data_IF_976811405812
#
_entry.id   IF_976811405812
#
_cell.length_a   1.000
_cell.length_b   1.000
_cell.length_c   1.000
_cell.angle_alpha   90.00
_cell.angle_beta   90.00
_cell.angle_gamma   90.00
#
_symmetry.space_group_name_H-M   'P 1'
#
loop_
_entity.id
_entity.type
_entity.pdbx_description
1 polymer ?
#
# COMPACT_ATOMS: atom_id res chain seq x y z
N UNK A 1 -19.74 -5.30 5.46
CA UNK A 1 -19.19 -6.64 4.30
C UNK A 1 -20.48 -7.55 4.59
N UNK A 2 -21.02 -7.80 5.72
CA UNK A 2 -22.74 -8.46 5.70
C UNK A 2 -23.50 -8.25 4.77
N UNK A 3 -23.61 -6.56 5.12
CA UNK A 3 -24.67 -6.15 3.65
C UNK A 3 -24.32 -6.43 2.10
N UNK A 4 -23.10 -6.84 2.16
CA UNK A 4 -22.87 -6.77 0.40
C UNK A 4 -22.92 -8.39 0.27
N UNK A 5 -22.76 -9.20 1.40
CA UNK A 5 -22.81 -11.11 0.90
C UNK A 5 -24.37 -11.04 1.21
N UNK A 6 -25.40 -10.28 1.02
CA UNK A 6 -26.83 -10.07 1.25
C UNK A 6 -27.01 -9.98 -0.71
N UNK A 7 -26.52 -9.22 -1.13
CA UNK A 7 -26.80 -8.95 -2.27
C UNK A 7 -26.18 -9.46 -3.79
N UNK A 8 -24.37 -10.20 -3.08
CA UNK A 8 -23.74 -10.97 -4.11
C UNK A 8 -24.28 -12.10 -4.59
N UNK A 9 -23.72 -12.48 -6.14
CA UNK A 9 -24.44 -13.98 -6.48
C UNK A 9 -23.92 -15.14 -6.37
N UNK A 10 -24.40 -16.19 -6.66
CA UNK A 10 -25.54 -16.58 -6.06
C UNK A 10 -26.09 -16.81 -4.48
N UNK A 11 -25.84 -15.80 -3.82
CA UNK A 11 -26.19 -16.43 -1.98
C UNK A 11 -26.83 -15.36 -1.81
N UNK A 12 -27.11 -14.31 -3.15
CA UNK A 12 -27.61 -12.74 -1.96
C UNK A 12 -29.49 -12.61 -1.50
N UNK A 13 -29.44 -13.17 -0.21
CA UNK A 13 -30.60 -13.25 0.02
C UNK A 13 -31.92 -12.18 -0.18
N UNK A 14 -31.12 -10.99 0.40
CA UNK A 14 -32.09 -9.80 -0.14
C UNK A 14 -32.54 -9.83 -1.62
N UNK A 15 -31.45 -9.64 -2.74
CA UNK A 15 -31.48 -9.79 -4.25
C UNK A 15 -32.76 -11.16 -4.21
N UNK A 16 -32.69 -11.92 -3.47
CA UNK A 16 -34.02 -13.06 -3.75
C UNK A 16 -35.44 -12.73 -3.49
N UNK A 17 -35.60 -11.86 -2.28
CA UNK A 17 -36.72 -11.62 -1.56
C UNK A 17 -37.02 -10.05 -2.60
N UNK A 18 -36.42 -9.68 -3.12
CA UNK A 18 -36.62 -8.22 -3.97
C UNK A 18 -36.98 -8.93 -5.41
N UNK A 19 -36.50 -10.18 -6.16
CA UNK A 19 -36.86 -10.28 -7.00
C UNK A 19 -38.30 -10.65 -6.87
N UNK A 20 -38.35 -11.69 -5.99
CA UNK A 20 -39.66 -12.39 -5.86
C UNK A 20 -41.39 -11.22 -5.10
N UNK A 21 -40.71 -10.14 -5.06
CA UNK A 21 -41.99 -9.04 -5.09
C UNK A 21 -41.79 -8.27 -6.47
N UNK A 22 -40.85 -8.06 -7.38
CA UNK A 22 -40.82 -7.34 -8.27
C UNK A 22 -40.79 -8.42 -9.63
N UNK A 23 -41.04 -9.74 -9.33
CA UNK A 23 -41.22 -10.85 -10.12
C UNK A 23 -40.10 -10.82 -11.94
N UNK A 24 -38.87 -10.69 -11.16
CA UNK A 24 -37.91 -11.09 -12.28
C UNK A 24 -36.86 -12.25 -11.55
N UNK A 25 -36.00 -12.18 -12.35
CA UNK A 25 -34.54 -12.44 -12.58
C UNK A 25 -33.84 -12.63 -11.35
N UNK A 26 -33.68 -13.31 -9.89
CA UNK A 26 -32.88 -12.59 -9.11
C UNK A 26 -31.81 -12.85 -9.06
N UNK A 27 -30.83 -13.42 -10.39
CA UNK A 27 -29.81 -13.26 -10.73
C UNK A 27 -29.24 -11.76 -11.38
N UNK A 28 -30.24 -11.49 -12.31
CA UNK A 28 -30.64 -10.35 -12.89
C UNK A 28 -30.37 -8.35 -11.77
N UNK A 29 -31.42 -9.18 -10.58
CA UNK A 29 -31.69 -8.52 -9.55
C UNK A 29 -29.92 -8.26 -8.70
N UNK A 30 -29.20 -9.58 -8.42
CA UNK A 30 -28.58 -9.69 -7.37
C UNK A 30 -26.78 -8.63 -8.47
N UNK A 31 -26.68 -9.64 -9.47
CA UNK A 31 -25.63 -8.75 -10.01
C UNK A 31 -25.80 -7.30 -10.41
N UNK A 32 -27.17 -6.81 -10.99
CA UNK A 32 -27.36 -5.05 -10.34
C UNK A 32 -27.14 -4.25 -9.33
N UNK A 33 -27.58 -4.80 -8.62
CA UNK A 33 -27.58 -4.58 -6.90
C UNK A 33 -25.73 -4.74 -6.47
N UNK A 34 -25.30 -5.81 -6.84
CA UNK A 34 -23.42 -5.57 -6.61
C UNK A 34 -22.84 -4.93 -7.49
N UNK A 35 -23.08 -4.58 -8.52
CA UNK A 35 -22.58 -3.03 -9.09
C UNK A 35 -22.74 -1.95 -8.86
N UNK A 36 -24.13 -1.57 -8.24
CA UNK A 36 -24.06 -0.80 -7.17
C UNK A 36 -23.47 -0.41 -5.88
N UNK A 37 -23.70 -1.76 -5.52
CA UNK A 37 -22.82 -1.82 -3.96
C UNK A 37 -20.95 -1.40 -3.95
N UNK A 38 -20.68 -1.77 -5.38
CA UNK A 38 -19.22 -2.09 -5.66
C UNK A 38 -18.49 -0.69 -4.93
N UNK A 39 -19.15 0.04 -4.93
CA UNK A 39 -18.49 1.87 -4.83
C UNK A 39 -17.56 1.50 -3.41
N UNK A 40 -18.74 1.07 -2.53
CA UNK A 40 -17.83 0.58 -1.36
C UNK A 40 -17.15 -0.59 -0.60
N UNK A 41 -16.75 -1.29 -1.69
CA UNK A 41 -15.73 -2.00 -1.50
C UNK A 41 -13.97 -1.70 -1.72
N UNK A 42 -14.16 -0.68 -1.81
CA UNK A 42 -12.67 -0.02 -1.95
C UNK A 42 -12.47 0.41 -0.56
N UNK A 43 -13.34 0.77 0.72
CA UNK A 43 -12.97 1.62 1.55
C UNK A 43 -11.69 0.48 2.30
N UNK A 44 -12.00 -0.94 2.86
CA UNK A 44 -10.56 -1.39 3.20
C UNK A 44 -9.85 -1.49 2.59
N UNK A 45 -9.48 -1.66 1.08
CA UNK A 45 -8.41 -1.31 0.59
C UNK A 45 -7.31 -0.04 0.75
N UNK A 46 -8.44 1.37 1.02
CA UNK A 46 -7.84 2.25 1.28
C UNK A 46 -7.19 2.56 2.66
N UNK A 47 -7.73 1.54 3.81
CA UNK A 47 -7.05 1.56 5.34
C UNK A 47 -5.74 1.01 4.73
N UNK A 48 -5.70 -0.48 3.90
CA UNK A 48 -4.80 -1.39 3.85
C UNK A 48 -3.63 -0.17 3.18
N UNK A 49 -3.82 -0.20 2.00
CA UNK A 49 -2.42 0.77 1.28
C UNK A 49 -1.97 2.43 1.89
N UNK A 50 -2.58 2.75 2.73
CA UNK A 50 -2.69 4.41 2.95
C UNK A 50 -3.01 4.20 4.86
N UNK A 51 -2.28 3.71 5.29
CA UNK A 51 -1.94 3.94 6.56
C UNK A 51 -2.01 5.24 7.29
N UNK A 52 -1.83 6.16 6.69
CA UNK A 52 -2.08 7.92 7.08
C UNK A 52 -3.71 7.87 7.37
N UNK A 53 -4.44 6.92 6.69
CA UNK A 53 -5.89 7.04 7.10
C UNK A 53 -6.34 6.24 8.46
N UNK A 54 -5.21 5.77 8.83
CA UNK A 54 -5.33 5.50 10.61
C UNK A 54 -4.42 6.24 11.28
N UNK A 55 -4.20 7.41 10.60
CA UNK A 55 -3.43 8.07 11.57
C UNK A 55 -1.92 7.93 11.86
N UNK A 56 -1.33 6.99 10.93
CA UNK A 56 -0.02 6.71 11.21
C UNK A 56 1.00 7.53 10.29
N UNK A 57 1.86 7.89 11.11
CA UNK A 57 2.95 8.42 10.03
C UNK A 57 2.45 9.93 9.61
N UNK A 58 1.36 10.93 10.71
CA UNK A 58 1.07 11.95 10.33
C UNK A 58 1.65 13.01 10.89
N UNK A 59 2.55 14.43 10.23
CA UNK A 59 3.48 15.01 10.75
C UNK A 59 2.80 15.82 11.45
N UNK A 60 1.09 16.60 10.58
CA UNK A 60 0.76 17.54 11.16
C UNK A 60 -0.98 17.82 10.68
N UNK A 61 -1.21 19.05 10.85
CA UNK A 61 -3.14 19.13 10.78
C UNK A 61 -2.95 19.54 9.18
N UNK A 62 -2.32 19.81 8.84
CA UNK A 62 -2.20 20.51 7.14
C UNK A 62 -2.08 18.47 6.02
N UNK A 63 -1.13 17.94 6.93
CA UNK A 63 -1.00 16.58 6.08
C UNK A 63 -2.06 15.77 6.37
N UNK A 64 -3.11 15.64 7.74
CA UNK A 64 -4.18 14.97 7.81
C UNK A 64 -5.17 15.47 7.36
N UNK A 65 -5.84 16.87 7.11
CA UNK A 65 -6.36 16.92 5.96
C UNK A 65 -6.15 17.01 4.51
N UNK A 66 -5.03 17.01 3.85
CA UNK A 66 -5.02 16.31 2.94
C UNK A 66 -4.31 15.31 2.37
N UNK A 67 -4.22 14.21 3.26
CA UNK A 67 -4.83 13.01 3.31
C UNK A 67 -6.12 12.42 3.06
N UNK A 68 -7.15 13.08 4.06
CA UNK A 68 -8.47 12.51 3.92
C UNK A 68 -8.86 13.54 2.90
N UNK A 69 -9.08 14.53 2.58
CA UNK A 69 -9.33 15.06 1.19
C UNK A 69 -8.90 14.39 -0.03
N UNK A 70 -7.44 13.89 -0.38
CA UNK A 70 -7.28 13.05 -1.42
C UNK A 70 -7.91 11.68 -1.06
N UNK A 71 -8.19 11.11 0.17
CA UNK A 71 -9.27 10.07 0.37
C UNK A 71 -10.46 10.73 -0.23
N UNK A 72 -10.76 10.94 0.25
CA UNK A 72 -12.47 11.73 -0.32
C UNK A 72 -12.54 11.66 -2.01
N UNK A 73 -11.62 12.64 -2.55
CA UNK A 73 -11.50 12.61 -3.82
C UNK A 73 -11.58 11.38 -4.93
N UNK A 74 -10.64 10.28 -4.02
CA UNK A 74 -10.21 9.14 -4.71
C UNK A 74 -11.97 8.64 -4.84
N UNK A 75 -12.38 8.27 -3.78
CA UNK A 75 -13.50 7.17 -3.52
C UNK A 75 -14.84 8.28 -4.21
N UNK A 76 -14.54 9.38 -4.51
CA UNK A 76 -16.02 9.90 -5.60
C UNK A 76 -15.15 9.76 -6.98
N UNK A 77 -14.27 9.40 -7.57
CA UNK A 77 -13.73 9.32 -8.81
C UNK A 77 -13.76 7.74 -8.91
N UNK A 78 -13.57 7.08 -7.96
CA UNK A 78 -13.60 5.44 -7.99
C UNK A 78 -15.39 5.16 -8.22
N UNK A 79 -16.05 5.97 -7.66
CA UNK A 79 -17.76 5.30 -7.48
C UNK A 79 -18.15 6.48 -9.05
N UNK A 80 -17.58 7.08 -9.92
CA UNK A 80 -18.23 7.89 -10.74
C UNK A 80 -17.53 6.81 -12.16
N UNK A 81 -16.29 5.87 -11.81
CA UNK A 81 -15.58 5.10 -12.73
C UNK A 81 -16.36 4.21 -13.11
N UNK A 82 -17.12 3.39 -11.62
CA UNK A 82 -17.45 2.01 -11.64
C UNK A 82 -18.84 2.20 -11.88
N UNK A 83 -19.84 3.40 -11.28
CA UNK A 83 -21.10 3.91 -12.39
C UNK A 83 -21.11 3.94 -13.47
N UNK A 84 -20.35 4.62 -14.22
CA UNK A 84 -20.07 4.81 -15.50
C UNK A 84 -20.26 6.27 -15.83
N UNK A 85 -20.61 6.73 -14.94
CA UNK A 85 -20.94 8.34 -15.10
C UNK A 85 -19.94 8.95 -13.97
N UNK A 86 -19.57 10.20 -14.87
CA UNK A 86 -18.93 11.53 -14.01
C UNK A 86 -19.57 12.98 -14.15
N UNK A 87 -19.57 13.55 -15.06
CA UNK A 87 -20.44 14.67 -15.82
C UNK A 87 -20.82 14.48 -17.28
N UNK A 88 -20.80 13.52 -17.69
CA UNK A 88 -21.14 12.52 -18.78
C UNK A 88 -20.74 11.57 -18.81
N UNK A 89 -21.53 10.10 -19.52
CA UNK A 89 -21.46 9.01 -19.79
C UNK A 89 -20.17 8.60 -20.29
N UNK A 90 -19.20 8.11 -19.06
CA UNK A 90 -17.76 7.77 -19.68
C UNK A 90 -17.71 6.86 -20.57
N UNK A 91 -16.68 7.41 -21.24
CA UNK A 91 -15.87 5.97 -22.14
C UNK A 91 -15.17 5.42 -22.03
N UNK A 92 -14.81 3.97 -22.37
CA UNK A 92 -14.19 2.85 -21.60
C UNK A 92 -12.92 3.29 -21.37
N UNK A 93 -12.10 3.91 -22.10
CA UNK A 93 -11.31 4.49 -21.77
C UNK A 93 -11.16 5.46 -20.58
N UNK A 94 -11.93 6.42 -20.50
CA UNK A 94 -12.23 7.34 -19.23
C UNK A 94 -12.26 6.63 -18.02
N UNK A 95 -12.72 5.60 -18.00
CA UNK A 95 -13.35 4.68 -16.36
C UNK A 95 -12.14 4.50 -16.90
N UNK A 96 -11.14 3.75 -17.50
CA UNK A 96 -9.88 3.12 -17.00
C UNK A 96 -9.03 4.44 -16.66
N UNK A 97 -9.02 5.80 -17.07
CA UNK A 97 -8.18 6.53 -16.68
C UNK A 97 -8.55 7.02 -14.96
N UNK A 98 -9.93 7.37 -14.68
CA UNK A 98 -10.76 7.29 -13.69
C UNK A 98 -10.32 6.37 -12.79
N UNK A 99 -9.95 5.07 -13.12
CA UNK A 99 -9.59 4.00 -12.19
C UNK A 99 -8.19 4.40 -11.79
N UNK A 100 -7.35 4.59 -12.91
CA UNK A 100 -5.74 4.85 -12.51
C UNK A 100 -5.42 6.05 -11.64
N UNK A 101 -6.16 7.45 -11.95
CA UNK A 101 -6.45 8.01 -10.85
C UNK A 101 -6.65 7.93 -9.73
N UNK A 102 -7.87 7.49 -9.29
CA UNK A 102 -8.04 6.97 -8.17
C UNK A 102 -6.90 5.80 -7.51
N UNK A 103 -6.61 4.87 -8.24
CA UNK A 103 -5.46 4.01 -7.52
C UNK A 103 -3.61 4.83 -7.37
N UNK A 104 -3.59 6.24 -8.15
CA UNK A 104 -2.63 6.38 -7.40
C UNK A 104 -2.83 7.53 -6.91
N UNK A 105 -4.11 8.40 -6.66
CA UNK A 105 -4.75 8.49 -5.38
C UNK A 105 -4.25 8.11 -4.04
N UNK A 106 -4.50 6.49 -4.38
CA UNK A 106 -4.97 5.76 -2.89
C UNK A 106 -3.24 5.19 -2.66
N UNK A 107 -2.23 4.79 -3.21
CA UNK A 107 -1.41 4.43 -3.20
C UNK A 107 -0.35 4.97 -3.96
N UNK A 108 -0.19 6.79 -3.69
CA UNK A 108 0.92 6.98 -4.79
C UNK A 108 2.65 6.37 -4.35
N UNK A 109 2.64 5.69 -3.10
CA UNK A 109 3.80 5.04 -2.49
C UNK A 109 3.85 3.88 -3.73
N UNK A 110 3.00 3.41 -4.70
CA UNK A 110 3.70 2.34 -5.98
C UNK A 110 4.14 2.72 -6.79
N UNK A 111 3.59 4.00 -7.23
CA UNK A 111 4.48 4.44 -8.16
C UNK A 111 5.89 5.21 -7.85
N UNK A 112 5.96 5.65 -6.89
CA UNK A 112 7.50 6.12 -6.30
C UNK A 112 8.17 5.11 -5.66
N UNK A 113 7.51 3.45 -4.86
CA UNK A 113 8.52 2.61 -4.50
C UNK A 113 8.88 1.61 -6.37
N UNK A 114 8.45 2.28 -7.44
CA UNK A 114 9.12 1.77 -8.59
C UNK A 114 10.20 2.51 -9.20
N UNK A 115 10.10 3.97 -9.15
CA UNK A 115 11.80 4.57 -9.36
C UNK A 115 12.61 4.76 -7.79
N UNK A 116 12.30 4.65 -6.83
CA UNK A 116 12.75 4.65 -5.66
C UNK A 116 12.78 3.69 -4.93
N UNK A 117 13.08 2.95 -4.90
CA UNK A 117 12.61 1.76 -3.09
C UNK A 117 12.70 1.80 -2.31
N UNK A 118 11.88 1.45 -1.55
CA UNK A 118 11.96 2.08 -0.07
C UNK A 118 12.81 1.74 0.75
N UNK A 119 13.95 0.65 0.59
CA UNK A 119 15.03 0.64 1.16
C UNK A 119 16.41 0.11 0.43
N UNK A 120 17.22 1.34 0.70
CA UNK A 120 18.86 0.96 0.35
C UNK A 120 19.36 0.19 1.13
N UNK A 121 20.42 -0.81 -0.16
CA UNK A 121 20.62 -1.93 0.36
C UNK A 121 22.14 -1.10 1.07
N UNK A 122 22.05 -1.22 2.28
CA UNK A 122 23.97 -0.75 2.63
C UNK A 122 24.97 -1.93 2.66
N UNK A 123 26.09 -1.35 2.86
CA UNK A 123 27.45 -2.36 3.20
C UNK A 123 27.49 -2.90 4.19
N UNK A 124 27.65 -3.72 4.61
CA UNK A 124 27.72 -4.68 5.96
C UNK A 124 28.61 -4.19 6.73
N UNK A 125 29.81 -3.22 6.21
CA UNK A 125 30.74 -2.72 7.13
C UNK A 125 30.45 -1.42 8.52
N UNK A 126 29.11 -0.81 7.63
CA UNK A 126 28.23 -0.12 8.31
C UNK A 126 27.08 -0.36 9.64
N UNK A 127 27.48 -1.55 9.77
CA UNK A 127 26.20 -2.61 10.25
C UNK A 127 26.10 -1.54 11.84
N UNK A 128 27.73 -1.48 12.18
CA UNK A 128 27.58 -1.10 13.80
C UNK A 128 26.67 0.69 13.64
N UNK A 129 27.39 1.89 13.12
CA UNK A 129 26.80 2.63 12.63
C UNK A 129 25.20 2.71 12.74
N UNK A 130 24.59 2.05 11.56
CA UNK A 130 23.18 2.02 11.15
C UNK A 130 22.51 1.48 12.53
N UNK A 131 23.02 0.43 13.08
CA UNK A 131 22.46 0.18 14.48
C UNK A 131 22.76 1.11 16.11
N UNK A 132 23.36 1.64 15.41
CA UNK A 132 23.77 3.04 16.76
C UNK A 132 23.06 3.96 16.32
N UNK A 133 22.46 4.53 15.28
CA UNK A 133 21.33 5.87 15.09
C UNK A 133 20.36 5.01 14.54
N UNK A 134 20.34 4.25 15.17
CA UNK A 134 18.24 3.69 14.46
C UNK A 134 18.05 3.72 15.73
N UNK A 135 16.07 4.43 15.19
CA UNK A 135 15.37 4.50 16.72
C UNK A 135 15.45 3.72 17.89
N UNK A 136 14.61 4.25 18.75
CA UNK A 136 14.19 3.20 20.31
C UNK A 136 13.44 2.00 19.58
N UNK A 137 13.15 1.11 19.49
CA UNK A 137 12.38 -0.27 19.33
C UNK A 137 12.13 -0.27 17.25
N UNK A 138 12.95 0.23 17.24
CA UNK A 138 13.43 -0.08 15.20
C UNK A 138 14.04 -1.45 15.10
N UNK A 139 12.97 -2.10 13.73
CA UNK A 139 13.61 -3.90 13.60
C UNK A 139 14.23 -3.31 12.07
N UNK A 140 15.52 -3.27 12.27
CA UNK A 140 16.32 -3.65 11.52
C UNK A 140 16.75 -4.81 10.59
N UNK A 141 16.50 -4.25 9.17
CA UNK A 141 16.21 -5.73 8.33
C UNK A 141 18.06 -6.47 7.97
N UNK A 142 18.28 -7.42 8.14
CA UNK A 142 19.32 -7.66 7.63
C UNK A 142 19.24 -8.63 6.87
N UNK A 143 20.13 -9.45 5.88
CA UNK A 143 20.05 -10.65 4.87
C UNK A 143 21.05 -11.12 5.58
N UNK A 144 20.85 -12.55 5.88
CA UNK A 144 22.21 -13.31 6.21
C UNK A 144 21.92 -14.68 5.24
N UNK A 145 23.20 -14.97 5.42
CA UNK A 145 23.80 -16.30 4.24
C UNK A 145 24.24 -17.52 4.96
N UNK A 146 24.72 -18.30 5.14
CA UNK A 146 24.71 -19.86 5.95
C UNK A 146 24.48 -20.71 5.64
N UNK A 147 25.32 -21.94 6.35
CA UNK A 147 24.55 -23.37 6.01
C UNK A 147 24.08 -23.82 7.22
N UNK A 148 23.29 -24.53 7.14
CA UNK A 148 22.54 -25.28 8.66
C UNK A 148 23.44 -26.11 9.02
N UNK A 149 22.87 -26.62 10.09
CA UNK A 149 23.57 -27.74 10.93
C UNK A 149 23.48 -28.69 9.93
N UNK A 150 22.67 -29.11 9.16
CA UNK A 150 22.29 -30.09 7.96
C UNK A 150 22.93 -30.19 6.92
N UNK A 151 23.87 -28.69 6.95
CA UNK A 151 24.65 -29.01 5.57
C UNK A 151 23.73 -27.86 4.57
N UNK A 152 22.22 -27.35 4.83
CA UNK A 152 21.38 -26.51 3.82
C UNK A 152 21.63 -25.57 3.73
N UNK A 153 22.32 -25.32 2.52
CA UNK A 153 22.39 -23.38 2.35
C UNK A 153 20.95 -22.01 2.59
N UNK A 154 21.18 -21.91 3.49
CA UNK A 154 19.70 -20.60 4.03
C UNK A 154 20.33 -19.48 3.45
N UNK A 155 19.55 -18.56 2.71
CA UNK A 155 19.78 -17.40 2.65
C UNK A 155 18.35 -16.45 2.78
N UNK A 156 18.35 -15.99 3.97
CA UNK A 156 16.89 -15.32 4.13
C UNK A 156 16.82 -13.82 5.11
N UNK A 157 16.13 -12.74 4.87
CA UNK A 157 15.96 -11.59 5.33
C UNK A 157 15.60 -11.85 7.15
N UNK A 158 16.00 -11.14 7.72
CA UNK A 158 16.00 -11.41 9.67
C UNK A 158 15.26 -10.02 9.99
N UNK A 159 14.79 -9.64 10.58
CA UNK A 159 14.49 -8.34 11.27
C UNK A 159 14.91 -7.88 12.90
N UNK A 160 16.11 -7.47 13.33
CA UNK A 160 16.66 -6.98 14.47
C UNK A 160 16.16 -6.33 14.91
N UNK A 161 15.35 -6.77 16.48
CA UNK A 161 14.80 -5.91 17.19
C UNK A 161 15.72 -5.01 17.92
N UNK A 162 16.13 -3.75 17.73
CA UNK A 162 17.13 -3.37 17.96
C UNK A 162 17.08 -3.00 19.84
N UNK A 163 15.69 -2.65 19.89
CA UNK A 163 15.49 -2.42 21.43
C UNK A 163 15.72 -0.75 21.41
N UNK A 164 16.30 -0.44 23.43
CA UNK A 164 16.05 0.77 23.29
C UNK A 164 17.25 1.52 22.54
N UNK A 165 17.72 2.75 22.37
CA UNK A 165 19.20 3.97 22.32
C UNK A 165 20.19 3.24 23.09
N UNK A 166 21.02 2.42 22.36
CA UNK A 166 21.99 2.34 23.75
C UNK A 166 23.74 2.06 22.41
N UNK A 167 24.81 1.63 22.57
CA UNK A 167 26.06 1.20 21.77
C UNK A 167 25.82 0.25 21.01
N UNK A 168 25.94 0.38 19.83
CA UNK A 168 25.96 -0.88 18.70
C UNK A 168 26.11 -1.92 19.26
N UNK A 169 27.12 -2.48 20.16
CA UNK A 169 27.72 -3.77 20.61
C UNK A 169 26.68 -4.18 21.93
N UNK A 170 26.16 -3.11 22.62
CA UNK A 170 25.42 -3.49 23.94
C UNK A 170 23.89 -3.71 23.18
N UNK A 171 23.35 -3.10 22.17
CA UNK A 171 22.12 -3.69 22.00
C UNK A 171 22.13 -4.82 20.91
N UNK A 172 22.98 -5.22 20.05
CA UNK A 172 23.46 -6.65 19.63
C UNK A 172 23.57 -7.34 20.97
N UNK A 173 24.40 -7.27 21.79
CA UNK A 173 24.90 -8.07 23.51
C UNK A 173 23.45 -8.67 24.02
N UNK A 174 22.50 -7.62 23.74
CA UNK A 174 20.92 -7.29 24.63
C UNK A 174 19.74 -8.75 23.20
N UNK A 175 19.85 -8.16 21.97
CA UNK A 175 20.03 -9.42 21.40
C UNK A 175 20.30 -10.68 21.23
N UNK A 176 21.39 -10.91 21.91
CA UNK A 176 22.29 -11.78 21.94
C UNK A 176 23.21 -12.40 20.78
N UNK A 177 23.38 -11.32 19.99
CA UNK A 177 24.22 -11.59 18.34
C UNK A 177 26.00 -10.74 18.84
N UNK A 178 26.98 -11.42 18.49
CA UNK A 178 28.16 -11.40 18.55
C UNK A 178 28.66 -11.41 16.82
N UNK A 179 28.63 -9.65 16.73
CA UNK A 179 29.36 -9.48 14.79
C UNK A 179 30.77 -8.99 15.18
N UNK A 180 31.47 -9.52 14.34
CA UNK A 180 32.82 -9.32 13.77
C UNK A 180 32.33 -8.67 12.37
N UNK A 181 33.32 -7.67 12.02
CA UNK A 181 33.57 -7.21 10.43
C UNK A 181 34.75 -7.83 10.25
N UNK A 182 34.44 -8.39 8.79
CA UNK A 182 35.45 -9.74 7.80
C UNK A 182 35.38 -9.13 6.69
N UNK A 183 36.38 -7.76 6.25
CA UNK A 183 36.33 -7.10 5.45
C UNK A 183 35.32 -7.49 4.69
N UNK A 184 34.37 -7.21 3.46
CA UNK A 184 33.18 -7.24 2.38
C UNK A 184 31.59 -8.03 3.21
N UNK A 185 32.15 -8.05 4.33
CA UNK A 185 30.53 -9.58 5.25
C UNK A 185 30.90 -9.03 6.39
N UNK A 186 30.20 -9.30 7.33
CA UNK A 186 29.87 -9.07 8.71
C UNK A 186 29.54 -10.62 9.40
N UNK A 187 30.49 -11.20 10.08
CA UNK A 187 30.64 -12.67 10.70
C UNK A 187 29.53 -12.88 11.88
N UNK A 188 29.00 -13.46 12.03
CA UNK A 188 27.95 -14.19 12.94
C UNK A 188 28.72 -14.80 14.01
N UNK A 189 29.32 -14.74 15.09
CA UNK A 189 30.85 -15.22 15.84
C UNK A 189 29.79 -15.94 16.55
N UNK A 190 28.49 -15.19 17.24
CA UNK A 190 28.08 -16.26 18.53
C UNK A 190 26.65 -15.52 18.08
N UNK A 191 25.51 -16.63 18.70
CA UNK A 191 24.20 -16.67 19.37
C UNK A 191 24.06 -16.95 20.69
N UNK A 192 23.40 -16.05 21.20
CA UNK A 192 23.34 -16.28 23.21
C UNK A 192 22.10 -17.88 22.54
N UNK A 193 22.66 -18.89 23.18
CA UNK A 193 21.14 -19.43 23.58
C UNK A 193 20.09 -19.08 24.38
N UNK A 194 19.27 -19.26 23.65
CA UNK A 194 17.33 -18.82 23.65
C UNK A 194 17.44 -17.29 23.62
N UNK A 195 18.17 -16.57 23.13
CA UNK A 195 18.09 -15.25 22.86
C UNK A 195 17.45 -14.73 21.49
N UNK A 196 16.89 -13.93 21.35
CA UNK A 196 15.80 -13.20 20.46
C UNK A 196 16.35 -13.36 19.15
N UNK A 197 17.84 -13.45 18.86
CA UNK A 197 18.17 -13.68 17.54
C UNK A 197 18.44 -15.13 17.04
N UNK A 198 18.33 -16.09 18.39
CA UNK A 198 18.23 -17.59 18.08
C UNK A 198 16.93 -17.78 17.94
N UNK A 199 15.69 -17.19 18.23
CA UNK A 199 14.45 -17.35 17.94
C UNK A 199 14.26 -16.41 15.96
N UNK A 200 15.36 -16.09 16.16
CA UNK A 200 14.90 -15.68 14.64
C UNK A 200 15.91 -16.76 13.72
N UNK A 201 16.27 -17.70 14.39
CA UNK A 201 16.64 -18.88 13.15
C UNK A 201 18.01 -18.15 12.76
N UNK A 202 18.74 -17.43 13.60
CA UNK A 202 20.24 -16.88 13.38
C UNK A 202 21.31 -18.06 13.91
N UNK A 203 21.80 -18.82 13.62
CA UNK A 203 22.98 -19.13 13.95
C UNK A 203 24.44 -18.52 14.06
N UNK A 204 25.56 -19.35 14.48
CA UNK A 204 27.14 -18.89 14.64
C UNK A 204 27.53 -19.31 13.28
N UNK A 205 28.33 -18.89 12.72
CA UNK A 205 28.93 -18.94 11.04
C UNK A 205 28.35 -18.55 10.26
N UNK A 206 27.25 -18.06 10.23
CA UNK A 206 26.16 -16.97 9.30
C UNK A 206 26.82 -15.69 8.99
N UNK A 207 26.70 -15.53 7.99
CA UNK A 207 27.03 -14.45 7.02
C UNK A 207 25.96 -13.38 7.04
N UNK A 208 26.16 -11.84 7.66
CA UNK A 208 25.83 -10.85 6.99
C UNK A 208 26.09 -10.32 5.71
N UNK A 209 25.43 -10.23 4.78
CA UNK A 209 25.96 -10.25 2.86
C UNK A 209 24.98 -8.60 3.19
N UNK A 210 23.90 -7.82 2.86
CA UNK A 210 22.96 -6.80 2.94
C UNK A 210 22.49 -6.33 4.62
N UNK A 211 22.28 -4.81 4.49
CA UNK A 211 21.67 -4.39 5.41
C UNK A 211 20.53 -3.48 4.55
N UNK A 212 19.18 -3.58 5.24
CA UNK A 212 18.50 -2.63 4.28
C UNK A 212 18.02 -1.58 5.51
N UNK A 213 18.30 -0.22 5.01
CA UNK A 213 17.91 1.45 5.41
C UNK A 213 16.86 1.69 5.06
N UNK A 214 16.43 2.47 5.72
CA UNK A 214 15.12 3.38 5.21
C UNK A 214 15.50 4.54 4.38
N UNK A 215 15.41 4.23 2.60
CA UNK A 215 15.89 5.27 1.70
C UNK A 215 15.87 6.60 2.05
N UNK A 216 16.35 7.96 1.69
CA UNK A 216 15.98 8.92 1.05
C UNK A 216 15.17 9.20 0.01
N UNK A 217 14.34 9.57 0.09
CA UNK A 217 13.19 9.46 -1.10
C UNK A 217 12.23 10.79 -1.04
N UNK A 218 12.02 11.39 -2.47
CA UNK A 218 10.95 12.53 -2.16
C UNK A 218 9.58 11.60 -2.10
N UNK A 219 8.86 12.75 -1.26
CA UNK A 219 7.63 12.91 -0.95
C UNK A 219 7.01 11.95 -1.81
N UNK A 220 5.86 11.03 -1.27
CA UNK A 220 5.05 10.31 -2.08
C UNK A 220 4.30 10.98 -2.69
N UNK A 221 3.80 12.03 -2.35
CA UNK A 221 2.53 12.88 -2.53
C UNK A 221 3.15 13.64 -3.61
N UNK A 222 3.82 13.52 -4.37
CA UNK A 222 4.48 14.12 -5.85
C UNK A 222 3.28 13.54 -6.61
N UNK A 223 3.08 12.07 -6.52
CA UNK A 223 2.46 11.61 -7.79
C UNK A 223 0.09 12.22 -7.43
N UNK A 224 0.49 12.92 -6.92
CA UNK A 224 -1.09 13.50 -6.31
C UNK A 224 -1.00 14.62 -7.77
N UNK A 225 0.21 15.00 -7.99
CA UNK A 225 0.39 16.14 -9.08
C UNK A 225 -0.23 15.71 -10.64
N UNK A 226 0.41 14.83 -11.23
CA UNK A 226 -0.18 13.73 -12.48
C UNK A 226 -1.07 12.84 -12.33
N UNK A 227 -1.65 12.80 -10.90
CA UNK A 227 -2.94 12.52 -10.56
C UNK A 227 -4.39 13.44 -10.89
N UNK A 228 -4.25 14.71 -10.49
CA UNK A 228 -5.28 15.48 -10.63
C UNK A 228 -4.52 16.35 -12.12
N UNK A 229 -3.86 16.26 -12.45
CA UNK A 229 -3.79 16.76 -14.39
C UNK A 229 -4.59 15.76 -14.94
N UNK A 230 -4.56 14.13 -14.75
CA UNK A 230 -5.06 13.80 -15.36
C UNK A 230 -6.70 13.82 -15.20
N UNK A 231 -6.90 13.79 -13.84
CA UNK A 231 -8.48 14.44 -13.37
C UNK A 231 -9.07 15.66 -13.95
N UNK A 232 -8.16 16.64 -14.19
CA UNK A 232 -8.90 18.32 -14.50
C UNK A 232 -9.11 17.45 -16.30
N UNK A 233 -7.98 17.27 -16.76
CA UNK A 233 -7.87 16.31 -18.12
C UNK A 233 -9.34 15.78 -18.77
N UNK A 234 -10.07 15.43 -17.89
CA UNK A 234 -11.33 14.21 -17.91
C UNK A 234 -12.65 14.75 -17.93
N UNK A 235 -12.31 16.08 -16.72
CA UNK A 235 -13.22 16.83 -16.41
C UNK A 235 -13.57 17.78 -17.33
N UNK A 236 -12.60 18.72 -18.34
CA UNK A 236 -12.54 19.45 -19.50
C UNK A 236 -12.92 18.53 -20.29
N UNK A 237 -12.59 17.51 -20.80
CA UNK A 237 -13.43 16.63 -22.32
C UNK A 237 -14.97 16.66 -21.75
N UNK A 238 -15.16 15.71 -20.26
CA UNK A 238 -16.53 15.36 -20.26
C UNK A 238 -17.47 16.54 -19.97
N UNK A 239 -16.57 17.75 -19.19
CA UNK A 239 -17.48 19.22 -19.76
C UNK A 239 -18.04 19.56 -20.85
N UNK A 240 -16.74 19.87 -21.95
CA UNK A 240 -16.93 19.90 -23.14
C UNK A 240 -18.67 19.19 -24.20
N UNK A 241 -18.42 17.77 -23.86
CA UNK A 241 -19.86 17.28 -24.26
C UNK A 241 -20.73 17.47 -23.10
N UNK A 242 -21.11 17.38 -22.18
CA UNK A 242 -21.95 17.85 -21.27
C UNK A 242 -23.06 19.39 -21.86
N UNK A 243 -22.38 20.04 -22.37
CA UNK A 243 -22.81 21.08 -22.83
C UNK A 243 -23.28 20.87 -24.36
N UNK A 244 -22.78 20.18 -25.29
CA UNK A 244 -22.95 19.95 -26.36
C UNK A 244 -24.08 19.11 -26.68
N UNK A 245 -24.42 18.28 -25.49
CA UNK A 245 -25.83 17.59 -25.33
C UNK A 245 -26.87 18.36 -24.85
N UNK A 246 -27.01 19.08 -23.98
CA UNK A 246 -27.63 20.24 -23.24
C UNK A 246 -28.24 20.86 -24.36
N UNK A 247 -27.09 21.86 -25.51
CA UNK A 247 -27.16 22.39 -26.55
C UNK A 247 -28.29 22.12 -27.30
N UNK A 248 -28.23 20.75 -27.36
CA UNK A 248 -28.40 19.93 -28.73
C UNK A 248 -30.12 19.71 -28.35
N UNK A 249 -30.50 19.33 -26.98
CA UNK A 249 -32.11 19.16 -26.50
C UNK A 249 -32.79 20.52 -25.86
N UNK A 250 -31.96 21.58 -25.90
CA UNK A 250 -32.73 23.08 -26.26
C UNK A 250 -32.93 23.67 -27.64
N UNK A 251 -32.35 23.02 -28.71
CA UNK A 251 -32.86 23.41 -29.98
C UNK A 251 -33.78 22.24 -30.77
N UNK A 252 -34.86 21.88 -30.51
CA UNK A 252 -35.63 21.01 -31.38
C UNK A 252 -35.73 21.59 -32.69
N UNK A 253 -35.55 20.31 -33.42
CA UNK A 253 -35.16 20.57 -35.00
C UNK A 253 -36.07 21.21 -35.48
N UNK A 254 -36.00 22.28 -35.95
CA UNK A 254 -37.12 22.97 -36.90
C UNK A 254 -37.17 22.42 -38.31
#
# INVERSE_FOLDING_TARGET
FGLMADVTPPVGLASYAAAGIARIDPIKVGVTAFGYSIRTAILPFMFIFNTQLLLIGIEGTAHLVLTIGTAVVANLVFAAATQGWFMARNRWWEAVALLLVTLTLFRPGFWMDMIHPPYDKVSPDRIMEVIEQAPADDRLRVWIEGEDINGKAIHKGVLLPLGEPAPALKRLNAIGLSLMASGDSVDIMGVKFGSRAAKLGIEQGFKITAIEVLAERPDKEWFFVPAFGLLALIVVIQRRRARTIADKELKPAS
#
